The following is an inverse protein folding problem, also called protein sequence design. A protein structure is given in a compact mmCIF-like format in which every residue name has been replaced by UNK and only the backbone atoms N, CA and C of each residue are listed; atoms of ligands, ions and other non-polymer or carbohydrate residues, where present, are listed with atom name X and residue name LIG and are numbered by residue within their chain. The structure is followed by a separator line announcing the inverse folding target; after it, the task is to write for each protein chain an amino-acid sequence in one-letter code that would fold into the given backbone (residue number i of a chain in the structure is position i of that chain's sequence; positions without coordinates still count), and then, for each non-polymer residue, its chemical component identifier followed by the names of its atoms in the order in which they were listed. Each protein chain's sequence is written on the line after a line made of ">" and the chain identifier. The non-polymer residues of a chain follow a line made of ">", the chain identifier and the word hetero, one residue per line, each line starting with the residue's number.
data_IF_844315116054
#
_entry.id   IF_844315116054
#
_cell.length_a   1.000
_cell.length_b   1.000
_cell.length_c   1.000
_cell.angle_alpha   90.00
_cell.angle_beta   90.00
_cell.angle_gamma   90.00
#
_symmetry.space_group_name_H-M   'P 1'
#
loop_
_entity.id
_entity.type
_entity.pdbx_description
1 polymer ?
#
# COMPACT_ATOMS: atom_id res chain seq x y z
N UNK A 1 14.57 -13.24 7.01
CA UNK A 1 14.85 -14.04 5.84
C UNK A 1 14.41 -15.15 7.75
N UNK A 2 13.56 -16.30 7.42
CA UNK A 2 12.89 -16.65 8.42
C UNK A 2 13.86 -17.54 9.12
N UNK A 3 14.94 -18.24 8.09
CA UNK A 3 16.27 -18.13 8.63
C UNK A 3 16.98 -17.98 9.74
N UNK A 4 16.89 -16.76 9.67
CA UNK A 4 17.57 -16.20 10.97
C UNK A 4 16.63 -15.48 12.52
N UNK A 5 15.21 -16.22 12.70
CA UNK A 5 14.14 -15.56 13.45
C UNK A 5 15.07 -16.38 14.74
N UNK A 6 15.09 -17.07 15.01
CA UNK A 6 15.69 -18.09 16.29
C UNK A 6 17.14 -17.21 16.79
N UNK A 7 18.02 -17.11 15.91
CA UNK A 7 19.25 -16.08 15.97
C UNK A 7 18.62 -14.97 16.64
N UNK A 8 18.14 -13.83 15.71
CA UNK A 8 17.48 -12.93 15.86
C UNK A 8 17.02 -12.99 17.31
N UNK A 9 15.68 -13.82 17.33
CA UNK A 9 15.28 -14.04 19.36
C UNK A 9 16.05 -14.04 20.14
N UNK A 10 17.71 -14.82 20.20
CA UNK A 10 18.54 -15.41 21.22
C UNK A 10 18.82 -13.61 21.03
N UNK A 11 19.31 -12.80 20.30
CA UNK A 11 20.46 -11.54 19.88
C UNK A 11 19.44 -10.57 20.88
N UNK A 12 18.30 -10.69 20.58
CA UNK A 12 17.19 -9.84 21.13
C UNK A 12 16.69 -9.70 22.68
N UNK A 13 16.88 -11.51 22.84
CA UNK A 13 16.44 -11.93 24.24
C UNK A 13 17.19 -10.94 25.12
N UNK A 14 16.54 -10.27 26.35
CA UNK A 14 16.80 -9.87 27.70
C UNK A 14 17.51 -8.12 27.18
N UNK A 15 17.29 -7.87 26.18
CA UNK A 15 17.97 -6.44 26.12
C UNK A 15 16.67 -4.99 26.16
N UNK A 16 16.42 -4.38 26.88
CA UNK A 16 15.92 -3.48 26.93
C UNK A 16 15.94 -2.59 26.12
N UNK A 17 14.85 -2.40 25.24
CA UNK A 17 14.71 -1.26 24.05
C UNK A 17 13.59 -0.34 24.41
N UNK A 18 13.81 0.66 24.64
CA UNK A 18 12.88 1.71 24.51
C UNK A 18 12.78 2.80 23.40
N UNK A 19 13.52 2.44 22.56
CA UNK A 19 12.84 3.48 21.65
C UNK A 19 13.27 2.60 20.11
N UNK A 20 12.91 3.21 18.42
CA UNK A 20 12.67 2.87 17.79
C UNK A 20 14.19 2.69 17.24
N UNK A 21 15.03 3.54 17.15
CA UNK A 21 15.93 4.20 16.58
C UNK A 21 16.94 2.96 17.29
N UNK A 22 17.04 2.87 18.79
CA UNK A 22 18.26 1.76 19.41
C UNK A 22 17.59 0.38 18.50
N UNK A 23 16.55 0.04 18.59
CA UNK A 23 15.87 -1.63 17.64
C UNK A 23 16.52 -1.49 16.28
N UNK A 24 16.59 -0.05 15.79
CA UNK A 24 17.45 -0.23 14.09
C UNK A 24 18.93 -0.33 14.35
N UNK A 25 19.90 0.29 15.20
CA UNK A 25 20.86 0.11 15.94
C UNK A 25 21.04 -1.25 15.74
N UNK A 26 20.68 -2.61 16.68
CA UNK A 26 20.41 -3.39 16.97
C UNK A 26 20.43 -4.39 15.83
N UNK A 27 19.53 -4.27 15.55
CA UNK A 27 19.39 -4.92 13.88
C UNK A 27 19.94 -4.44 12.67
N UNK A 28 20.95 -3.41 12.40
CA UNK A 28 21.88 -3.38 12.03
C UNK A 28 23.15 -4.22 12.38
N UNK A 29 23.15 -4.00 13.59
CA UNK A 29 24.64 -4.79 13.89
C UNK A 29 24.46 -6.46 13.88
N UNK A 30 23.17 -6.46 13.92
CA UNK A 30 22.75 -8.07 13.86
C UNK A 30 22.69 -8.61 12.17
N UNK A 31 22.45 -7.82 11.54
CA UNK A 31 22.60 -8.10 10.02
C UNK A 31 24.02 -8.08 9.87
N UNK A 32 24.93 -6.61 9.95
CA UNK A 32 26.03 -6.49 9.20
C UNK A 32 26.99 -7.72 9.30
N UNK A 33 27.05 -9.01 10.87
CA UNK A 33 27.60 -9.73 10.88
C UNK A 33 27.18 -11.04 10.10
N UNK A 34 25.93 -10.78 9.37
CA UNK A 34 24.93 -12.42 8.65
C UNK A 34 24.73 -12.44 7.48
N UNK A 35 24.63 -11.08 6.98
CA UNK A 35 24.63 -10.94 5.70
C UNK A 35 25.63 -9.89 4.58
N UNK A 36 25.95 -10.06 3.43
CA UNK A 36 26.89 -9.12 3.02
C UNK A 36 26.31 -8.11 2.14
N UNK A 37 24.80 -7.35 2.25
CA UNK A 37 24.04 -6.74 1.57
C UNK A 37 22.56 -6.55 2.56
N UNK A 38 22.33 -5.51 3.04
CA UNK A 38 21.14 -5.80 3.66
C UNK A 38 20.27 -4.30 3.50
N UNK A 39 19.57 -4.15 3.79
CA UNK A 39 18.62 -2.62 3.78
C UNK A 39 17.87 -2.63 5.07
N UNK A 40 17.51 -1.97 6.10
CA UNK A 40 16.41 -1.63 7.06
C UNK A 40 15.78 -0.77 6.89
N UNK A 41 14.70 -0.29 6.92
CA UNK A 41 13.63 0.34 6.32
C UNK A 41 12.75 1.03 8.29
N UNK A 42 12.70 2.09 8.07
CA UNK A 42 11.96 2.71 9.13
C UNK A 42 10.43 2.99 8.40
N UNK A 43 9.52 2.18 8.56
CA UNK A 43 7.86 2.42 7.94
C UNK A 43 7.12 3.09 9.45
N UNK A 44 5.89 4.26 8.62
CA UNK A 44 5.19 4.28 9.34
C UNK A 44 3.93 3.53 9.18
N UNK A 45 2.83 3.43 10.07
CA UNK A 45 1.81 2.68 9.98
C UNK A 45 0.57 4.14 10.29
N UNK A 46 0.10 4.61 9.13
CA UNK A 46 -1.33 5.67 9.54
C UNK A 46 -2.60 4.81 9.24
N UNK A 47 -3.59 5.12 10.06
CA UNK A 47 -4.82 4.62 10.17
C UNK A 47 -5.87 6.08 10.02
N UNK A 48 -7.04 6.14 9.01
CA UNK A 48 -7.61 7.12 9.57
C UNK A 48 -8.12 7.40 10.71
N UNK A 49 -7.83 8.69 11.38
CA UNK A 49 -8.13 10.03 11.96
C UNK A 49 -9.74 9.80 12.55
N UNK A 50 -9.97 10.26 13.89
CA UNK A 50 -11.08 10.12 14.63
C UNK A 50 -12.46 10.95 13.55
N UNK A 51 -11.90 12.32 13.12
CA UNK A 51 -12.69 13.34 12.51
C UNK A 51 -12.59 12.83 10.82
N UNK A 52 -12.12 11.42 10.53
CA UNK A 52 -12.27 11.51 9.13
C UNK A 52 -13.36 11.08 8.60
N UNK A 53 -13.86 12.13 7.59
CA UNK A 53 -14.91 12.11 6.53
C UNK A 53 -14.58 11.88 5.43
N UNK A 54 -15.09 10.75 4.98
CA UNK A 54 -14.81 10.13 3.48
C UNK A 54 -15.75 10.86 2.46
N UNK A 55 -16.92 10.95 3.14
CA UNK A 55 -17.96 11.21 1.86
C UNK A 55 -18.12 12.50 1.58
N UNK A 56 -17.16 13.32 2.35
CA UNK A 56 -17.29 15.09 1.82
C UNK A 56 -16.77 15.23 0.09
N UNK A 57 -16.20 13.90 -0.28
CA UNK A 57 -15.41 13.59 -1.82
C UNK A 57 -16.61 13.33 -2.66
N UNK A 58 -17.53 13.81 -2.82
CA UNK A 58 -18.44 13.94 -4.14
C UNK A 58 -18.07 14.01 -5.70
N UNK A 59 -17.08 13.91 -6.26
CA UNK A 59 -16.56 13.94 -7.39
C UNK A 59 -15.54 12.77 -7.77
N UNK A 60 -15.62 11.78 -7.95
CA UNK A 60 -14.35 10.88 -8.01
C UNK A 60 -14.27 9.96 -9.54
N UNK A 61 -13.45 10.98 -10.29
CA UNK A 61 -12.97 9.61 -11.33
C UNK A 61 -13.07 7.95 -11.35
N UNK A 62 -12.58 8.08 -10.27
CA UNK A 62 -11.75 6.40 -10.06
C UNK A 62 -12.83 5.44 -9.48
N UNK A 63 -12.36 4.29 -10.94
CA UNK A 63 -13.76 3.56 -10.87
C UNK A 63 -12.90 2.01 -10.21
N UNK A 64 -13.84 0.56 -9.74
CA UNK A 64 -13.38 -0.27 -9.70
C UNK A 64 -12.65 -0.42 -10.95
N UNK A 65 -11.39 -1.51 -10.96
CA UNK A 65 -10.93 -2.08 -11.67
C UNK A 65 -11.31 -3.65 -12.28
N UNK A 66 -12.54 -3.89 -13.01
CA UNK A 66 -13.15 -5.01 -13.72
C UNK A 66 -12.18 -5.52 -14.66
N UNK A 67 -12.63 -6.92 -15.21
CA UNK A 67 -11.85 -7.33 -16.16
C UNK A 67 -12.12 -7.18 -17.55
N UNK A 68 -13.42 -6.05 -17.76
CA UNK A 68 -13.62 -5.62 -18.97
C UNK A 68 -12.18 -4.52 -19.47
N UNK A 69 -12.33 -3.69 -18.65
CA UNK A 69 -11.22 -2.08 -17.94
C UNK A 69 -9.99 -2.99 -18.11
N UNK A 70 -9.28 -3.93 -17.47
CA UNK A 70 -8.27 -4.62 -17.70
C UNK A 70 -8.07 -4.89 -18.92
N UNK A 71 -9.34 -5.78 -20.12
CA UNK A 71 -8.50 -6.06 -20.79
C UNK A 71 -8.95 -4.75 -22.12
N UNK A 72 -9.55 -3.94 -21.71
CA UNK A 72 -9.37 -3.18 -22.46
C UNK A 72 -8.01 -2.08 -22.66
N UNK A 73 -7.20 -1.74 -21.45
CA UNK A 73 -6.23 -1.48 -21.40
C UNK A 73 -5.12 -2.09 -22.05
N UNK A 74 -4.96 -3.01 -22.11
CA UNK A 74 -4.06 -4.04 -22.83
C UNK A 74 -4.31 -4.44 -24.48
N UNK A 75 -5.60 -3.60 -25.02
CA UNK A 75 -5.67 -3.88 -27.03
C UNK A 75 -4.62 -4.33 -27.54
N UNK A 76 -3.71 -3.37 -27.03
CA UNK A 76 -2.31 -2.97 -28.11
C UNK A 76 -1.18 -4.01 -27.92
N UNK A 77 -1.60 -5.25 -26.95
CA UNK A 77 -0.86 -6.29 -26.17
C UNK A 77 -0.92 -7.91 -27.48
N UNK A 78 -0.11 -8.35 -27.05
CA UNK A 78 -0.57 -9.59 -27.67
C UNK A 78 -1.34 -10.62 -27.13
N UNK A 79 -2.14 -11.75 -27.52
CA UNK A 79 -3.05 -12.34 -26.73
C UNK A 79 -2.83 -13.04 -25.57
N UNK A 80 -1.21 -13.72 -25.99
CA UNK A 80 -0.46 -14.35 -25.01
C UNK A 80 -0.20 -13.69 -23.84
N UNK A 81 0.41 -12.19 -24.18
CA UNK A 81 0.83 -11.59 -23.25
C UNK A 81 -0.52 -11.28 -22.06
N UNK A 82 -1.45 -10.88 -22.84
CA UNK A 82 -2.89 -10.40 -22.21
C UNK A 82 -2.87 -11.58 -21.51
N UNK A 83 -3.05 -12.58 -21.86
CA UNK A 83 -3.44 -13.96 -20.88
C UNK A 83 -2.63 -13.91 -19.81
N UNK A 84 -1.50 -14.03 -19.92
CA UNK A 84 -0.61 -13.97 -18.72
C UNK A 84 -0.67 -13.05 -17.36
N UNK A 85 -0.65 -11.22 -18.13
CA UNK A 85 -1.32 -10.77 -17.26
C UNK A 85 -2.66 -10.69 -16.61
N UNK A 86 -3.85 -11.23 -17.42
CA UNK A 86 -4.88 -11.65 -16.48
C UNK A 86 -4.48 -12.63 -15.40
N UNK A 87 -4.20 -13.34 -15.77
CA UNK A 87 -3.57 -15.23 -14.88
C UNK A 87 -2.72 -14.50 -13.74
N UNK A 88 -2.15 -13.66 -13.80
CA UNK A 88 -1.42 -12.52 -12.71
C UNK A 88 -2.22 -12.15 -11.79
N UNK A 89 -3.31 -11.59 -12.32
CA UNK A 89 -4.28 -10.19 -11.95
C UNK A 89 -5.02 -10.55 -11.48
N UNK A 90 -6.01 -11.58 -11.69
CA UNK A 90 -7.27 -12.23 -11.98
C UNK A 90 -7.87 -12.01 -10.52
N UNK A 91 -6.89 -12.23 -9.42
CA UNK A 91 -7.14 -12.75 -8.00
C UNK A 91 -8.13 -11.60 -7.58
N UNK A 92 -6.84 -10.57 -7.67
CA UNK A 92 -6.99 -8.87 -7.37
C UNK A 92 -8.30 -8.28 -7.66
N UNK A 93 -8.69 -8.79 -9.03
CA UNK A 93 -9.61 -7.69 -9.55
C UNK A 93 -10.94 -8.68 -9.35
N UNK A 94 -11.04 -9.94 -9.51
CA UNK A 94 -12.59 -10.62 -8.87
C UNK A 94 -12.88 -10.29 -7.54
N UNK A 95 -11.65 -10.12 -6.40
CA UNK A 95 -12.25 -10.00 -5.05
C UNK A 95 -12.67 -8.24 -5.33
N UNK A 96 -12.48 -7.73 -5.76
CA UNK A 96 -13.23 -5.80 -6.17
C UNK A 96 -12.61 -5.34 -5.34
N UNK A 97 -11.06 -5.50 -4.85
CA UNK A 97 -10.16 -4.32 -4.35
C UNK A 97 -9.20 -3.69 -4.78
N UNK A 98 -9.68 -3.28 -5.89
CA UNK A 98 -8.57 -2.44 -6.85
C UNK A 98 -9.22 -1.35 -7.78
N UNK A 99 -9.21 -0.07 -7.29
CA UNK A 99 -9.64 1.09 -8.03
C UNK A 99 -8.64 1.73 -8.65
N UNK A 100 -8.95 2.32 -10.11
CA UNK A 100 -8.43 3.21 -10.77
C UNK A 100 -8.91 4.65 -11.69
N UNK A 101 -8.03 5.07 -11.78
CA UNK A 101 -8.15 6.47 -13.18
C UNK A 101 -7.81 6.25 -14.20
N UNK A 102 -8.51 6.20 -15.20
CA UNK A 102 -8.45 6.07 -16.29
C UNK A 102 -8.09 7.50 -16.82
N UNK A 103 -7.39 7.58 -18.02
CA UNK A 103 -7.56 8.76 -19.18
C UNK A 103 -7.45 8.09 -20.89
N UNK A 104 -8.71 7.96 -21.46
CA UNK A 104 -9.21 7.06 -21.65
C UNK A 104 -8.92 5.86 -21.61
N UNK A 105 -8.41 4.91 -21.99
CA UNK A 105 -8.02 3.44 -22.03
C UNK A 105 -6.72 3.28 -20.96
N UNK A 106 -5.80 4.13 -20.86
CA UNK A 106 -4.66 3.47 -19.85
C UNK A 106 -5.26 3.97 -18.61
N UNK A 107 -4.64 3.37 -17.99
CA UNK A 107 -4.40 3.14 -16.22
C UNK A 107 -3.46 4.09 -16.29
N UNK A 108 -3.49 5.18 -15.15
CA UNK A 108 -3.30 6.38 -14.48
C UNK A 108 -3.03 6.33 -13.40
N UNK A 109 -3.50 6.36 -12.77
CA UNK A 109 -3.78 5.76 -10.94
C UNK A 109 -4.10 4.60 -10.59
N UNK A 110 -3.51 3.88 -9.82
CA UNK A 110 -4.02 2.68 -9.18
C UNK A 110 -4.26 2.66 -7.67
N UNK A 111 -5.30 1.89 -7.13
CA UNK A 111 -5.11 2.07 -5.32
C UNK A 111 -5.61 0.38 -5.40
N UNK A 112 -4.70 -0.59 -4.37
CA UNK A 112 -5.10 -2.07 -4.26
C UNK A 112 -5.41 -2.03 -2.64
N UNK A 113 -6.13 -2.76 -2.08
CA UNK A 113 -5.96 -2.83 -0.87
C UNK A 113 -5.77 -4.70 -0.67
N UNK A 114 -4.31 -4.62 -0.27
CA UNK A 114 -3.69 -6.24 0.17
C UNK A 114 -3.46 -6.64 1.44
N UNK A 115 -3.01 -7.84 1.97
CA UNK A 115 -2.65 -8.20 3.07
C UNK A 115 -3.65 -7.82 4.00
N UNK A 116 -4.83 -8.52 4.06
CA UNK A 116 -6.25 -8.28 4.82
C UNK A 116 -6.12 -9.52 5.38
N UNK A 117 -5.81 -9.33 7.15
CA UNK A 117 -5.58 -10.07 8.01
C UNK A 117 -6.05 -9.36 9.16
N UNK A 118 -5.95 -9.91 10.59
CA UNK A 118 -6.85 -9.33 11.88
C UNK A 118 -7.65 -7.80 11.84
N UNK A 119 -8.65 -8.37 10.62
CA UNK A 119 -9.60 -6.92 10.23
C UNK A 119 -8.66 -5.78 9.56
N UNK A 120 -7.66 -5.56 9.96
CA UNK A 120 -7.03 -4.56 8.48
C UNK A 120 -6.80 -4.69 7.26
N UNK A 121 -6.56 -3.96 6.00
CA UNK A 121 -6.19 -4.12 4.88
C UNK A 121 -5.57 -3.22 4.33
N UNK A 122 -3.91 -3.28 3.80
CA UNK A 122 -2.89 -2.45 3.41
C UNK A 122 -3.48 -1.69 2.32
N UNK A 123 -3.36 -0.19 2.07
CA UNK A 123 -3.56 0.41 0.82
C UNK A 123 -2.65 0.48 -0.03
N UNK A 124 -2.10 0.29 -1.23
CA UNK A 124 -1.33 0.35 -1.81
C UNK A 124 -1.35 1.31 -3.25
N UNK A 125 -0.75 2.61 -3.28
CA UNK A 125 -1.30 3.27 -4.07
C UNK A 125 -0.20 3.64 -5.47
N UNK A 126 -0.27 3.69 -6.66
CA UNK A 126 0.70 4.27 -7.48
C UNK A 126 -0.20 5.32 -8.27
N UNK A 127 0.64 6.52 -9.18
CA UNK A 127 0.01 6.98 -9.76
C UNK A 127 1.16 7.33 -11.08
N UNK A 128 1.07 6.99 -11.96
CA UNK A 128 2.35 7.40 -13.55
C UNK A 128 2.42 9.07 -13.03
N UNK A 129 4.07 8.68 -13.77
CA UNK A 129 4.50 10.55 -12.73
C UNK A 129 3.79 11.69 -13.79
N UNK A 130 3.46 11.65 -14.86
CA UNK A 130 2.55 12.88 -15.74
C UNK A 130 1.34 12.81 -15.34
N UNK A 131 0.85 11.96 -14.90
CA UNK A 131 -0.40 12.26 -13.72
C UNK A 131 -0.72 12.83 -12.48
N UNK A 132 0.80 12.90 -11.36
CA UNK A 132 0.94 13.45 -9.92
C UNK A 132 0.36 14.65 -10.19
N UNK A 133 0.43 15.34 -9.17
CA UNK A 133 -0.47 16.32 -8.45
C UNK A 133 -1.37 16.92 -9.53
N UNK A 134 -2.44 15.57 -9.68
CA UNK A 134 -3.65 15.84 -9.98
C UNK A 134 -5.01 15.85 -9.59
N UNK A 135 -4.97 15.14 -8.31
CA UNK A 135 -5.60 14.52 -7.46
C UNK A 135 -5.66 12.99 -7.23
N UNK A 136 -5.55 12.37 -8.79
CA UNK A 136 -5.68 11.28 -8.95
C UNK A 136 -5.44 10.01 -8.33
N UNK A 137 -4.27 10.37 -7.60
CA UNK A 137 -3.67 9.07 -6.06
C UNK A 137 -4.94 9.38 -4.97
N UNK A 138 -5.44 10.52 -4.39
CA UNK A 138 -6.65 11.17 -3.66
C UNK A 138 -7.66 10.35 -3.98
N UNK A 139 -8.23 10.38 -5.34
CA UNK A 139 -9.37 9.82 -5.60
C UNK A 139 -9.56 8.09 -5.71
N UNK A 140 -8.47 7.21 -6.14
CA UNK A 140 -8.06 6.06 -6.40
C UNK A 140 -8.20 5.50 -4.73
N UNK A 141 -7.55 6.42 -3.67
CA UNK A 141 -7.39 5.85 -2.32
C UNK A 141 -8.67 5.92 -1.63
N UNK A 142 -9.46 6.91 -2.15
CA UNK A 142 -10.99 7.52 -1.37
C UNK A 142 -11.42 6.02 -1.68
N UNK A 143 -11.74 5.58 -2.71
CA UNK A 143 -12.10 4.31 -3.00
C UNK A 143 -11.97 3.50 -2.37
N UNK A 144 -10.80 2.93 -2.23
CA UNK A 144 -10.46 1.96 -1.61
C UNK A 144 -10.48 1.70 -0.08
N UNK A 145 -10.58 3.19 0.49
CA UNK A 145 -10.88 3.09 2.08
C UNK A 145 -12.40 3.33 2.28
N UNK A 146 -13.57 3.91 0.91
CA UNK A 146 -14.75 3.21 1.19
C UNK A 146 -15.22 1.90 1.14
N UNK A 147 -14.60 0.56 0.41
CA UNK A 147 -14.84 -0.30 0.43
C UNK A 147 -14.06 -0.94 1.35
N UNK A 148 -13.00 -0.51 1.63
CA UNK A 148 -12.86 -0.85 3.37
C UNK A 148 -13.74 -0.63 4.53
N UNK A 149 -14.34 0.07 4.64
CA UNK A 149 -15.59 0.79 5.77
C UNK A 149 -16.96 -0.29 5.25
N UNK A 150 -16.66 -0.46 4.40
CA UNK A 150 -18.29 -1.29 3.50
C UNK A 150 -17.80 -2.23 3.79
N UNK A 151 -16.47 -3.12 3.96
CA UNK A 151 -16.76 -4.90 4.58
C UNK A 151 -16.03 -4.96 5.86
N UNK A 152 -15.81 -3.82 6.35
CA UNK A 152 -15.60 -3.61 7.97
C UNK A 152 -14.03 -3.80 8.26
N UNK A 153 -13.24 -3.49 6.92
CA UNK A 153 -11.91 -3.92 7.30
C UNK A 153 -11.44 -2.53 7.56
N UNK A 154 -10.08 -2.25 9.02
CA UNK A 154 -9.74 -0.89 8.94
C UNK A 154 -8.56 -0.75 7.79
N UNK A 155 -8.36 0.36 7.03
CA UNK A 155 -7.85 0.33 6.17
C UNK A 155 -6.23 0.92 6.61
N UNK A 156 -5.42 0.45 6.21
CA UNK A 156 -4.32 0.82 6.98
C UNK A 156 -2.97 1.31 5.35
N UNK A 157 -2.60 2.19 5.79
CA UNK A 157 -1.49 3.26 5.11
C UNK A 157 0.02 2.64 5.52
N UNK A 158 0.65 1.77 4.99
CA UNK A 158 1.96 0.93 5.54
C UNK A 158 2.82 2.00 4.38
N UNK A 159 4.01 2.65 4.93
CA UNK A 159 4.43 3.58 4.03
C UNK A 159 6.05 3.43 4.40
N UNK A 160 7.23 3.31 3.69
CA UNK A 160 8.45 3.75 4.23
C UNK A 160 8.13 4.99 4.43
N UNK A 161 8.71 6.13 5.72
CA UNK A 161 9.37 6.99 6.18
C UNK A 161 10.16 8.07 5.22
N UNK A 162 11.01 7.37 4.60
CA UNK A 162 11.38 8.11 3.31
C UNK A 162 10.21 8.68 2.35
N UNK A 163 9.69 8.34 1.83
CA UNK A 163 8.32 8.43 1.33
C UNK A 163 7.42 9.54 1.33
N UNK A 164 7.96 10.86 1.71
CA UNK A 164 6.86 12.15 1.70
C UNK A 164 5.78 12.20 1.05
N UNK A 165 6.25 11.97 -0.66
CA UNK A 165 4.91 11.91 -1.42
C UNK A 165 3.20 10.65 -0.97
N UNK A 166 4.01 9.93 -0.32
CA UNK A 166 2.84 8.88 -0.07
C UNK A 166 2.54 9.26 1.20
N UNK A 167 3.32 9.62 2.12
CA UNK A 167 3.01 10.57 3.55
C UNK A 167 1.72 11.64 3.59
N UNK A 168 2.54 12.62 2.52
CA UNK A 168 1.76 13.73 2.41
C UNK A 168 -0.09 13.57 1.72
N UNK A 169 0.05 12.45 0.74
CA UNK A 169 -1.13 11.98 0.26
C UNK A 169 -2.06 11.35 1.64
N UNK A 170 -1.64 10.52 2.52
CA UNK A 170 -2.42 9.83 3.08
C UNK A 170 -2.74 10.57 4.27
N UNK A 171 -2.35 11.79 5.04
CA UNK A 171 -2.04 12.81 5.88
C UNK A 171 -3.61 13.66 5.09
N UNK A 172 -3.03 14.02 3.55
CA UNK A 172 -4.35 15.13 3.32
C UNK A 172 -5.87 14.46 3.20
N UNK A 173 -6.06 12.75 3.29
CA UNK A 173 -7.14 12.21 3.71
C UNK A 173 -7.46 12.03 5.19
N UNK A 174 -6.93 12.52 6.03
CA UNK A 174 -7.09 12.45 7.45
C UNK A 174 -6.50 11.39 8.06
N UNK A 175 -5.74 10.99 7.43
CA UNK A 175 -4.62 9.87 8.27
C UNK A 175 -3.69 9.99 8.96
N UNK A 176 -3.89 9.46 10.26
CA UNK A 176 -2.65 9.73 11.34
C UNK A 176 -1.63 8.89 11.43
N UNK A 177 -0.68 8.50 11.30
CA UNK A 177 0.68 8.02 12.17
C UNK A 177 -0.15 7.69 13.68
N UNK A 178 0.26 5.96 13.86
CA UNK A 178 -0.48 5.18 15.06
C UNK A 178 1.05 4.76 15.27
N UNK A 179 1.74 4.33 14.72
CA UNK A 179 3.26 3.84 14.89
C UNK A 179 4.05 4.13 13.82
N UNK A 180 5.58 3.66 14.48
CA UNK A 180 6.35 3.53 13.73
C UNK A 180 7.01 2.33 13.98
N UNK A 181 7.77 1.90 12.56
CA UNK A 181 8.29 0.61 13.00
C UNK A 181 9.57 0.25 11.91
#
# INVERSE_FOLDING_TARGET
>A
APQYYDDLFEFIKGQAVDDADEIIEMLDIFFSNKLESFKLRKMYRLIPGEDYDIWSSSNSSAVKLTKEIFMEALENIDEAEKTEAWESKKGEILEDRKFVVLDGKKVVSACKISDIDFGGGNIAVWTDSDYRNKGFGKEVVTEAVKWCIYNSILPIYWVDAENTASISLAKSLGFEVKSQE
#
